data_IF_939351238075
#
_entry.id   IF_939351238075
#
_cell.length_a   1.000
_cell.length_b   1.000
_cell.length_c   1.000
_cell.angle_alpha   90.00
_cell.angle_beta   90.00
_cell.angle_gamma   90.00
#
_symmetry.space_group_name_H-M   'P 1'
#
loop_
_entity.id
_entity.type
_entity.pdbx_description
1 polymer ?
#
# COMPACT_ATOMS: atom_id res chain seq x y z
N UNK A 1 -3.55 -6.74 8.57
CA UNK A 1 -4.63 -6.61 8.21
C UNK A 1 -5.93 -7.89 7.34
N UNK A 2 -5.03 -8.37 6.46
CA UNK A 2 -6.35 -9.43 5.91
C UNK A 2 -7.27 -10.04 6.76
N UNK A 3 -6.39 -10.55 7.85
CA UNK A 3 -7.43 -11.48 9.21
C UNK A 3 -7.96 -11.25 9.55
N UNK A 4 -7.74 -9.79 10.38
CA UNK A 4 -8.66 -9.04 10.68
C UNK A 4 -9.98 -8.15 10.30
N UNK A 5 -9.69 -8.37 8.96
CA UNK A 5 -10.75 -7.50 8.29
C UNK A 5 -12.11 -8.32 8.09
N UNK A 6 -13.13 -7.89 8.09
CA UNK A 6 -14.42 -8.57 7.71
C UNK A 6 -15.57 -8.55 6.87
N UNK A 7 -15.32 -7.14 6.33
CA UNK A 7 -16.24 -6.49 5.48
C UNK A 7 -15.10 -7.57 3.74
N UNK A 8 -16.16 -8.24 2.96
CA UNK A 8 -15.50 -9.03 1.90
C UNK A 8 -14.78 -8.29 1.09
N UNK A 9 -15.20 -7.71 0.65
CA UNK A 9 -15.02 -6.62 -0.59
C UNK A 9 -13.43 -5.79 -0.29
N UNK A 10 -13.25 -5.50 1.21
CA UNK A 10 -12.01 -5.09 1.46
C UNK A 10 -10.85 -6.32 1.88
N UNK A 11 -11.62 -7.32 2.46
CA UNK A 11 -10.15 -8.43 1.99
C UNK A 11 -10.19 -9.05 0.74
N UNK A 12 -10.92 -8.93 0.06
CA UNK A 12 -10.99 -9.46 -1.18
C UNK A 12 -9.40 -8.20 -2.12
N UNK A 13 -9.94 -7.20 -1.36
CA UNK A 13 -9.03 -6.09 -2.35
C UNK A 13 -7.68 -6.19 -1.81
N UNK A 14 -7.63 -6.53 -0.63
CA UNK A 14 -6.40 -6.78 0.40
C UNK A 14 -5.29 -7.75 0.19
N UNK A 15 -6.43 -8.79 -0.61
CA UNK A 15 -5.24 -10.09 -1.19
C UNK A 15 -5.00 -9.40 -2.21
N UNK A 16 -5.84 -9.27 -3.71
CA UNK A 16 -5.20 -8.98 -4.64
C UNK A 16 -4.15 -7.91 -4.93
N UNK A 17 -3.97 -6.86 -3.80
CA UNK A 17 -2.85 -6.01 -3.18
C UNK A 17 -1.63 -6.59 -3.04
N UNK A 18 -1.66 -7.75 -2.16
CA UNK A 18 -0.57 -8.53 -1.62
C UNK A 18 0.54 -8.88 -2.78
N UNK A 19 -0.90 -9.45 -3.78
CA UNK A 19 0.32 -10.21 -4.85
C UNK A 19 0.51 -9.46 -6.17
N UNK A 20 -0.04 -8.02 -6.23
CA UNK A 20 0.84 -6.86 -6.72
C UNK A 20 1.59 -6.67 -5.89
N UNK A 21 1.88 -6.56 -4.67
CA UNK A 21 3.27 -6.27 -4.12
C UNK A 21 4.24 -6.82 -3.97
N UNK A 22 3.58 -8.24 -4.07
CA UNK A 22 4.92 -9.40 -4.60
C UNK A 22 5.32 -9.27 -5.85
N UNK A 23 4.92 -8.74 -6.86
CA UNK A 23 5.23 -8.63 -7.68
C UNK A 23 6.48 -7.19 -8.55
N UNK A 24 5.70 -5.94 -7.35
CA UNK A 24 6.74 -4.60 -6.96
C UNK A 24 7.74 -5.02 -6.75
N UNK A 25 7.97 -6.27 -5.54
CA UNK A 25 9.26 -6.88 -5.18
C UNK A 25 10.11 -7.41 -5.77
N UNK A 26 9.73 -8.08 -6.75
CA UNK A 26 10.21 -8.38 -8.35
C UNK A 26 10.65 -7.62 -9.07
N UNK A 27 10.16 -6.38 -9.54
CA UNK A 27 10.42 -5.42 -10.29
C UNK A 27 11.39 -4.74 -9.62
N UNK A 28 11.42 -4.13 -8.26
CA UNK A 28 12.31 -3.69 -7.71
C UNK A 28 14.00 -4.26 -7.87
N UNK A 29 13.68 -5.51 -7.40
CA UNK A 29 14.90 -6.57 -7.63
C UNK A 29 15.76 -6.53 -8.83
N UNK A 30 14.80 -6.29 -10.14
CA UNK A 30 15.58 -5.81 -11.86
C UNK A 30 16.23 -4.48 -11.65
N UNK A 31 15.05 -3.46 -10.67
CA UNK A 31 15.73 -1.64 -10.68
C UNK A 31 16.80 -1.93 -10.28
N UNK A 32 17.86 -2.61 -9.02
CA UNK A 32 18.56 -2.96 -7.95
C UNK A 32 19.82 -3.83 -9.21
N UNK A 33 19.23 -4.70 -9.92
CA UNK A 33 20.62 -5.67 -10.72
C UNK A 33 20.61 -4.57 -11.99
N UNK A 34 19.87 -3.55 -12.24
CA UNK A 34 20.19 -2.72 -13.25
C UNK A 34 21.39 -2.02 -13.03
N UNK A 35 21.32 -1.12 -11.86
CA UNK A 35 22.04 -0.37 -10.99
C UNK A 35 23.49 -1.20 -10.49
N UNK A 36 23.71 -2.51 -11.13
CA UNK A 36 24.58 -2.97 -10.25
C UNK A 36 24.82 -2.89 -8.76
N UNK A 37 23.19 -3.03 -7.93
CA UNK A 37 23.25 -2.95 -6.48
C UNK A 37 22.85 -4.29 -6.22
N UNK A 38 23.03 -4.55 -5.18
CA UNK A 38 22.22 -5.23 -3.88
C UNK A 38 21.38 -5.10 -3.33
N UNK A 39 19.85 -5.95 -3.45
CA UNK A 39 18.63 -5.58 -3.04
C UNK A 39 18.44 -5.97 -1.44
N UNK A 40 19.15 -5.07 -0.69
CA UNK A 40 19.43 -5.43 0.68
C UNK A 40 18.62 -4.25 0.94
N UNK A 41 17.89 -4.49 1.92
CA UNK A 41 16.73 -3.50 2.58
C UNK A 41 17.34 -3.06 3.98
N UNK A 42 17.16 -2.08 3.98
CA UNK A 42 17.90 -1.14 5.24
C UNK A 42 16.09 -1.13 6.11
N UNK A 43 16.14 -0.46 7.10
CA UNK A 43 15.01 -0.28 8.02
C UNK A 43 14.62 1.23 7.57
N UNK A 44 13.52 1.18 8.00
CA UNK A 44 12.62 2.82 7.08
C UNK A 44 12.15 2.83 8.13
N UNK A 45 12.22 3.66 9.40
CA UNK A 45 11.19 4.23 10.52
C UNK A 45 10.05 5.13 9.94
N UNK A 46 9.76 5.26 8.53
CA UNK A 46 8.73 5.97 8.36
C UNK A 46 7.77 4.59 8.55
N UNK A 47 8.05 3.86 7.54
CA UNK A 47 7.16 2.80 7.02
C UNK A 47 6.62 1.84 8.44
N UNK A 48 7.66 1.20 8.98
CA UNK A 48 7.41 0.63 10.17
C UNK A 48 6.83 1.27 11.16
N UNK A 49 6.80 2.50 11.59
CA UNK A 49 5.62 3.51 12.48
C UNK A 49 4.76 3.69 11.71
N UNK A 50 4.46 3.59 10.58
CA UNK A 50 2.95 3.85 9.94
C UNK A 50 2.54 2.08 10.24
N UNK A 51 3.10 1.10 9.83
CA UNK A 51 2.78 -0.22 9.89
C UNK A 51 2.17 -0.83 11.34
N UNK A 52 2.93 0.06 12.55
CA UNK A 52 3.00 -0.18 14.06
C UNK A 52 2.01 0.65 14.25
N UNK A 53 1.49 1.57 14.14
CA UNK A 53 -0.07 2.32 13.96
C UNK A 53 -1.04 1.78 13.60
N UNK A 54 -1.25 0.93 12.73
CA UNK A 54 -1.54 0.22 12.20
C UNK A 54 -2.28 -1.20 13.11
N UNK A 55 -1.16 -1.45 13.54
CA UNK A 55 -1.16 -2.72 14.73
C UNK A 55 -2.10 -2.75 15.66
N UNK A 56 -1.46 -1.21 16.12
CA UNK A 56 -1.97 -0.74 17.40
C UNK A 56 -3.13 -0.42 17.24
N UNK A 57 -3.76 0.27 16.36
CA UNK A 57 -5.26 0.69 16.38
C UNK A 57 -6.34 -0.78 15.94
N UNK A 58 -5.60 -1.23 15.03
CA UNK A 58 -6.44 -2.70 15.15
C UNK A 58 -6.44 -3.82 16.06
N UNK A 59 -5.63 -3.46 17.10
CA UNK A 59 -5.56 -4.44 18.55
C UNK A 59 -6.73 -3.24 19.25
N UNK A 60 -6.88 -2.55 19.26
CA UNK A 60 -7.71 -1.48 20.14
C UNK A 60 -9.21 -1.72 20.23
N UNK A 61 -9.66 -1.79 18.39
CA UNK A 61 -10.92 -1.66 17.99
C UNK A 61 -11.43 -3.39 18.54
N UNK A 62 -12.90 -3.61 19.11
CA UNK A 62 -13.05 -4.09 19.41
C UNK A 62 -14.62 -4.33 18.33
N UNK A 63 -15.52 -3.65 17.91
CA UNK A 63 -16.23 -3.55 17.12
C UNK A 63 -15.77 -3.85 15.57
N UNK A 64 -16.74 -4.80 14.68
CA UNK A 64 -15.93 -5.08 13.92
C UNK A 64 -15.81 -3.92 12.66
N UNK A 65 -17.29 -3.59 12.60
CA UNK A 65 -17.66 -2.56 11.29
C UNK A 65 -16.65 -1.21 11.70
N UNK A 66 -16.06 -0.64 12.92
CA UNK A 66 -15.20 0.31 13.02
C UNK A 66 -13.72 -0.16 12.52
N UNK A 67 -13.74 -1.30 12.99
CA UNK A 67 -12.38 -2.09 12.11
C UNK A 67 -12.00 -1.81 11.10
N UNK A 68 -13.19 -2.39 10.68
CA UNK A 68 -12.92 -2.35 8.92
C UNK A 68 -12.54 -0.93 8.37
N UNK A 69 -13.47 0.33 8.88
CA UNK A 69 -13.07 1.53 8.28
C UNK A 69 -11.32 2.09 8.87
N UNK A 70 -11.20 1.19 10.18
CA UNK A 70 -9.68 1.69 10.55
C UNK A 70 -8.59 0.97 9.32
N UNK A 71 -9.04 -0.31 9.25
CA UNK A 71 -8.17 -0.38 8.07
C UNK A 71 -7.80 -0.42 7.11
N UNK A 72 -9.15 0.58 6.62
CA UNK A 72 -8.98 1.06 4.73
C UNK A 72 -8.17 2.18 5.28
N UNK A 73 -8.27 3.35 6.49
CA UNK A 73 -7.83 4.17 6.95
C UNK A 73 -6.42 4.21 7.19
N UNK A 74 -5.82 2.83 7.62
CA UNK A 74 -4.05 2.69 7.81
C UNK A 74 -3.40 2.20 6.30
N UNK A 75 -4.04 1.34 5.59
CA UNK A 75 -3.96 0.77 4.54
C UNK A 75 -3.87 2.44 3.74
N UNK A 76 -4.59 3.33 3.01
CA UNK A 76 -4.64 4.41 2.74
C UNK A 76 -3.35 5.15 2.94
N UNK A 77 -2.70 5.20 4.49
CA UNK A 77 -1.82 5.93 4.85
C UNK A 77 -0.38 5.19 4.09
N UNK A 78 -0.54 3.70 4.29
CA UNK A 78 1.04 3.13 3.41
C UNK A 78 1.09 3.41 2.16
N UNK A 79 -0.35 3.42 1.15
CA UNK A 79 -0.39 3.54 0.00
C UNK A 79 0.11 5.16 -0.44
N UNK A 80 -0.22 6.13 0.20
CA UNK A 80 0.34 7.63 -0.04
C UNK A 80 1.45 7.56 0.41
N UNK A 81 1.81 6.97 1.62
CA UNK A 81 3.86 6.78 1.59
C UNK A 81 4.52 6.53 0.27
N UNK A 82 4.16 5.03 -0.33
CA UNK A 82 4.51 4.40 -1.47
C UNK A 82 4.37 5.38 -2.09
N UNK A 83 3.14 6.18 -2.73
CA UNK A 83 3.04 6.81 -4.03
C UNK A 83 4.32 8.47 -3.98
N UNK A 84 4.25 8.96 -2.45
CA UNK A 84 5.14 10.07 -2.61
C UNK A 84 6.42 9.33 -2.49
N UNK A 85 6.93 8.21 -2.14
CA UNK A 85 8.46 7.57 -2.37
C UNK A 85 8.56 7.40 -4.02
N UNK A 86 7.72 6.13 -4.68
CA UNK A 86 7.99 5.84 -6.17
C UNK A 86 7.76 7.19 -6.95
N UNK A 87 7.04 8.39 -6.28
CA UNK A 87 6.86 9.45 -7.49
C UNK A 87 8.44 10.43 -7.14
N UNK A 88 9.32 10.42 -5.89
CA UNK A 88 10.33 10.76 -5.77
C UNK A 88 11.26 9.71 -6.44
N UNK A 89 11.48 8.59 -6.24
CA UNK A 89 12.30 7.85 -7.49
C UNK A 89 12.46 7.61 -8.76
N UNK A 90 11.02 7.98 -9.42
CA UNK A 90 10.66 8.31 -10.80
C UNK A 90 11.58 9.00 -11.32
N UNK A 91 10.92 10.47 -10.53
CA UNK A 91 12.00 11.90 -11.00
C UNK A 91 13.71 11.84 -10.92
N UNK A 92 13.91 11.20 -9.73
CA UNK A 92 15.62 11.00 -9.60
C UNK A 92 16.07 10.08 -11.22
N UNK A 93 15.27 8.78 -11.43
CA UNK A 93 15.36 8.06 -12.45
C UNK A 93 15.56 8.76 -13.76
N UNK A 94 14.38 9.18 -14.26
CA UNK A 94 14.50 10.67 -15.20
C UNK A 94 15.71 11.41 -15.25
N UNK A 95 16.01 12.46 -14.23
CA UNK A 95 16.90 12.99 -14.06
C UNK A 95 18.50 12.34 -14.36
N UNK A 96 18.68 11.04 -13.81
CA UNK A 96 20.04 10.41 -14.56
C UNK A 96 19.83 9.42 -15.69
N UNK A 97 18.72 9.99 -16.40
CA UNK A 97 18.72 8.67 -17.76
C UNK A 97 18.11 7.43 -17.51
N UNK A 98 17.82 6.87 -16.64
CA UNK A 98 17.33 5.46 -16.61
C UNK A 98 16.20 4.94 -17.14
N UNK A 99 15.50 5.15 -18.25
CA UNK A 99 14.55 5.14 -18.73
C UNK A 99 13.91 3.76 -18.08
N UNK A 100 14.50 2.68 -18.02
CA UNK A 100 14.16 0.72 -18.20
C UNK A 100 13.45 0.94 -16.51
N UNK A 101 14.58 1.52 -15.57
CA UNK A 101 13.87 1.92 -14.15
C UNK A 101 12.92 2.81 -14.13
N UNK A 102 12.64 4.04 -15.07
CA UNK A 102 11.74 4.84 -14.85
C UNK A 102 10.15 4.12 -14.97
N UNK A 103 10.51 3.02 -16.43
CA UNK A 103 8.98 2.01 -16.52
C UNK A 103 8.63 0.76 -15.34
N UNK A 104 9.51 0.63 -14.78
CA UNK A 104 9.18 -0.24 -13.68
C UNK A 104 8.75 0.40 -12.24
N UNK A 105 9.30 1.63 -12.16
CA UNK A 105 8.82 2.29 -10.99
C UNK A 105 7.15 3.04 -11.15
N UNK A 106 7.02 3.55 -12.15
CA UNK A 106 5.91 4.02 -12.95
C UNK A 106 4.88 2.89 -12.69
N UNK A 107 4.99 1.15 -13.19
CA UNK A 107 4.29 0.28 -12.81
C UNK A 107 3.61 0.05 -11.27
N UNK A 108 4.84 0.68 -10.62
CA UNK A 108 4.56 0.40 -9.49
C UNK A 108 3.74 1.22 -8.37
N UNK A 109 4.04 2.71 -9.08
CA UNK A 109 3.17 3.62 -8.41
C UNK A 109 2.00 3.47 -9.23
N UNK A 110 1.71 3.34 -10.28
CA UNK A 110 0.30 3.03 -10.75
C UNK A 110 -0.49 2.51 -9.93
N UNK A 111 0.10 0.97 -9.71
CA UNK A 111 -0.48 -0.12 -9.15
C UNK A 111 -0.90 0.41 -7.22
N UNK A 112 -0.14 1.41 -7.00
CA UNK A 112 -0.49 2.10 -5.33
C UNK A 112 -1.74 2.93 -5.65
N UNK A 113 -1.70 3.98 -6.80
CA UNK A 113 -2.75 4.53 -6.77
C UNK A 113 -3.84 4.04 -7.32
N UNK A 114 -3.90 2.59 -7.64
CA UNK A 114 -4.99 2.10 -8.21
C UNK A 114 -5.50 1.49 -7.13
N UNK A 115 -4.67 0.87 -5.95
CA UNK A 115 -5.10 0.64 -4.51
C UNK A 115 -5.70 1.71 -3.45
N UNK A 116 -5.24 2.63 -3.71
CA UNK A 116 -5.58 3.51 -3.20
C UNK A 116 -7.22 3.72 -3.45
N UNK A 117 -7.09 3.71 -4.81
CA UNK A 117 -8.59 3.96 -5.38
C UNK A 117 -9.30 3.08 -5.11
N UNK A 118 -9.36 1.84 -4.76
CA UNK A 118 -10.13 0.59 -4.79
C UNK A 118 -10.56 0.63 -2.63
N UNK A 119 -9.66 1.64 -2.45
CA UNK A 119 -9.96 1.47 -0.84
C UNK A 119 -11.13 2.32 -0.77
N UNK A 120 -10.35 3.79 -1.17
CA UNK A 120 -12.00 4.65 -1.14
C UNK A 120 -13.30 4.07 -1.51
N UNK A 121 -13.15 3.45 -2.50
CA UNK A 121 -14.16 2.58 -3.35
C UNK A 121 -15.10 1.90 -2.10
N UNK A 122 -14.37 0.62 -1.53
CA UNK A 122 -15.16 0.44 -0.71
C UNK A 122 -15.32 0.86 0.79
N UNK A 123 -14.24 2.11 0.90
CA UNK A 123 -15.03 3.40 2.34
C UNK A 123 -15.97 3.72 2.05
N UNK A 124 -16.17 4.18 0.63
CA UNK A 124 -17.90 4.90 0.38
C UNK A 124 -19.04 4.56 -0.46
N UNK A 125 -18.35 3.50 -1.37
CA UNK A 125 -19.55 2.67 -1.95
C UNK A 125 -20.04 1.14 -1.37
N UNK A 126 -19.33 0.31 -0.51
CA UNK A 126 -19.01 -1.15 -0.32
C UNK A 126 -19.33 -0.87 1.38
N UNK A 127 -20.05 0.10 1.70
CA UNK A 127 -20.78 0.12 2.96
C UNK A 127 -19.68 -0.01 4.16
N UNK A 128 -18.29 0.27 4.12
CA UNK A 128 -17.37 0.49 5.20
C UNK A 128 -18.07 1.27 6.34
N UNK A 129 -17.86 2.51 5.39
CA UNK A 129 -18.26 4.00 6.49
C UNK A 129 -19.10 3.79 7.01
N UNK A 130 -20.14 3.61 5.78
CA UNK A 130 -21.57 3.38 6.46
C UNK A 130 -21.70 2.73 7.70
N UNK A 131 -21.14 1.60 7.55
CA UNK A 131 -21.53 0.51 8.62
C UNK A 131 -21.06 0.73 9.96
N UNK A 132 -19.67 1.70 9.90
CA UNK A 132 -18.82 2.03 11.08
C UNK A 132 -19.42 2.80 11.57
N UNK A 133 -20.55 3.86 10.96
CA UNK A 133 -21.22 5.16 11.66
C UNK A 133 -22.85 4.73 12.22
N UNK A 134 -22.84 3.65 12.07
CA UNK A 134 -23.64 3.11 12.63
C UNK A 134 -23.87 2.13 14.06
N UNK A 135 -22.45 1.53 13.88
CA UNK A 135 -22.12 0.90 15.22
C UNK A 135 -22.15 1.84 16.76
#
# INVERSE_FOLDING_TARGET
>A
MIDKATNGDLKAGLKSHLEETNNQIERLKKVFAKLGQDPKGTTCPAIDGIIKEADETAGEIEDKAVLDAAIVANCQAVEHYEIARYGTLIAWAESLGHEEIVRFLTTNLNEEKAANTKLNTVALRKGVNTKATAA
#
